data_IF_827795099956
#
_entry.id   IF_827795099956
#
_cell.length_a   1.000
_cell.length_b   1.000
_cell.length_c   1.000
_cell.angle_alpha   90.00
_cell.angle_beta   90.00
_cell.angle_gamma   90.00
#
_symmetry.space_group_name_H-M   'P 1'
#
loop_
_entity.id
_entity.type
_entity.pdbx_description
1 polymer ?
#
# COMPACT_ATOMS: atom_id res chain seq x y z
N UNK A 1 -5.71 -40.79 1.19
CA UNK A 1 -4.17 -41.79 0.62
C UNK A 1 -2.74 -41.04 1.62
N UNK A 2 -2.93 -39.37 1.39
CA UNK A 2 -1.76 -38.63 2.15
C UNK A 2 -1.98 -38.64 3.80
N UNK A 3 -3.53 -38.11 4.64
CA UNK A 3 -3.70 -37.72 5.45
C UNK A 3 -5.11 -38.43 6.27
N UNK A 4 -4.81 -39.58 6.17
CA UNK A 4 -6.32 -40.38 6.50
C UNK A 4 -6.94 -40.06 7.69
N UNK A 5 -6.18 -39.83 8.26
CA UNK A 5 -6.81 -39.40 9.84
C UNK A 5 -7.15 -38.15 10.02
N UNK A 6 -7.18 -36.95 9.24
CA UNK A 6 -7.43 -35.91 9.24
C UNK A 6 -8.58 -35.54 8.28
N UNK A 7 -8.83 -36.42 7.55
CA UNK A 7 -9.86 -36.47 6.47
C UNK A 7 -11.48 -36.56 7.12
N UNK A 8 -12.37 -35.17 7.15
CA UNK A 8 -13.28 -35.34 7.66
C UNK A 8 -14.19 -36.89 7.14
N UNK A 9 -15.47 -37.37 8.02
CA UNK A 9 -16.52 -38.02 7.94
C UNK A 9 -17.42 -38.08 6.44
N UNK A 10 -17.73 -36.98 6.23
CA UNK A 10 -18.43 -36.09 5.07
C UNK A 10 -17.68 -34.92 4.12
N UNK A 11 -17.69 -34.82 3.13
CA UNK A 11 -16.93 -33.85 2.22
C UNK A 11 -17.52 -32.50 3.24
N UNK A 12 -16.39 -31.06 3.28
CA UNK A 12 -16.34 -29.87 3.79
C UNK A 12 -17.46 -28.80 2.84
N UNK A 13 -18.27 -28.22 2.73
CA UNK A 13 -18.75 -27.39 1.90
C UNK A 13 -19.00 -25.91 2.12
N UNK A 14 -18.63 -25.22 1.33
CA UNK A 14 -18.09 -23.97 1.44
C UNK A 14 -18.90 -23.49 0.72
N UNK A 15 -20.12 -22.31 1.24
CA UNK A 15 -21.01 -21.31 0.23
C UNK A 15 -20.20 -20.09 0.11
N UNK A 16 -20.00 -19.15 -1.29
CA UNK A 16 -20.05 -18.20 -1.43
C UNK A 16 -20.98 -17.40 -1.06
N UNK A 17 -20.86 -16.24 -0.78
CA UNK A 17 -21.75 -14.88 -0.18
C UNK A 17 -22.18 -14.34 -1.34
N UNK A 18 -23.64 -13.78 -1.76
CA UNK A 18 -23.69 -13.20 -2.83
C UNK A 18 -23.71 -13.38 -4.43
N UNK A 19 -24.42 -13.93 -5.07
CA UNK A 19 -24.56 -13.71 -6.86
C UNK A 19 -23.91 -13.65 -7.89
N UNK A 20 -22.69 -14.73 -6.98
CA UNK A 20 -21.55 -14.98 -7.80
C UNK A 20 -21.98 -15.76 -8.70
N UNK A 21 -21.96 -15.82 -10.05
CA UNK A 21 -22.11 -16.00 -11.17
C UNK A 21 -21.58 -17.92 -10.76
N UNK A 22 -22.48 -18.52 -10.82
CA UNK A 22 -23.08 -20.03 -9.98
C UNK A 22 -22.51 -21.00 -11.31
N UNK A 23 -21.33 -20.53 -12.44
CA UNK A 23 -20.43 -21.83 -12.75
C UNK A 23 -19.25 -21.81 -12.37
N UNK A 24 -18.59 -20.80 -11.60
CA UNK A 24 -17.38 -20.83 -11.49
C UNK A 24 -16.99 -21.86 -10.02
N UNK A 25 -16.09 -22.57 -10.44
CA UNK A 25 -15.14 -23.59 -9.25
C UNK A 25 -13.99 -22.35 -9.08
N UNK A 26 -13.93 -22.66 -7.18
CA UNK A 26 -12.77 -22.25 -6.95
C UNK A 26 -11.40 -22.72 -7.34
N UNK A 27 -10.39 -21.41 -7.27
CA UNK A 27 -9.09 -21.73 -7.81
C UNK A 27 -8.78 -23.14 -6.81
N UNK A 28 -8.15 -23.80 -8.25
CA UNK A 28 -7.84 -25.63 -7.41
C UNK A 28 -6.73 -26.06 -8.23
N UNK A 29 -5.77 -27.27 -7.50
CA UNK A 29 -5.15 -28.36 -8.87
C UNK A 29 -6.19 -29.08 -9.43
N UNK A 30 -5.65 -29.00 -10.64
CA UNK A 30 -6.39 -29.16 -11.71
C UNK A 30 -6.27 -31.07 -11.59
N UNK A 31 -5.46 -31.34 -11.00
CA UNK A 31 -4.87 -32.48 -10.16
C UNK A 31 -4.09 -32.80 -9.14
N UNK A 32 -4.84 -33.27 -8.33
CA UNK A 32 -4.30 -33.23 -6.75
C UNK A 32 -3.68 -34.08 -6.11
N UNK A 33 -3.13 -35.29 -7.20
CA UNK A 33 -1.94 -35.79 -7.27
C UNK A 33 -0.69 -35.30 -7.30
N UNK A 34 -0.76 -34.42 -8.38
CA UNK A 34 0.40 -33.66 -8.64
C UNK A 34 0.73 -32.78 -7.15
N UNK A 35 1.83 -33.29 -6.13
CA UNK A 35 1.78 -32.28 -5.15
C UNK A 35 2.72 -31.46 -5.24
N UNK A 36 3.18 -30.24 -4.39
CA UNK A 36 4.22 -29.79 -4.83
C UNK A 36 5.83 -29.93 -4.84
N UNK A 37 6.00 -31.33 -4.39
CA UNK A 37 7.08 -32.10 -4.65
C UNK A 37 6.86 -32.59 -5.59
N UNK A 38 6.19 -33.10 -6.38
CA UNK A 38 6.18 -33.44 -7.58
C UNK A 38 6.00 -32.13 -8.87
N UNK A 39 5.46 -30.87 -8.36
CA UNK A 39 5.57 -29.85 -9.01
C UNK A 39 6.54 -28.96 -9.39
N UNK A 40 7.67 -29.03 -8.40
CA UNK A 40 8.94 -29.18 -8.61
C UNK A 40 9.64 -29.38 -9.03
N UNK A 41 9.69 -30.41 -9.65
CA UNK A 41 10.32 -30.67 -11.18
C UNK A 41 10.16 -29.97 -12.61
N UNK A 42 8.92 -29.64 -12.57
CA UNK A 42 8.29 -28.71 -13.62
C UNK A 42 8.16 -27.21 -13.43
N UNK A 43 8.00 -26.96 -12.39
CA UNK A 43 8.08 -25.21 -11.83
C UNK A 43 8.93 -24.69 -10.81
N UNK A 44 9.37 -23.56 -10.92
CA UNK A 44 10.57 -22.83 -9.92
C UNK A 44 10.20 -22.18 -9.29
N UNK A 45 10.81 -21.29 -8.59
CA UNK A 45 11.08 -19.86 -8.35
C UNK A 45 9.35 -19.52 -7.55
N UNK A 46 8.37 -18.81 -8.49
CA UNK A 46 7.49 -17.68 -7.93
C UNK A 46 6.50 -18.52 -8.21
N UNK A 47 6.42 -19.03 -9.13
CA UNK A 47 5.14 -20.60 -9.93
C UNK A 47 4.83 -21.69 -9.00
N UNK A 48 6.02 -21.90 -8.53
CA UNK A 48 6.28 -23.20 -8.10
C UNK A 48 5.55 -22.36 -6.61
N UNK A 49 5.97 -21.58 -5.73
CA UNK A 49 4.89 -21.16 -4.40
C UNK A 49 4.03 -20.71 -4.31
N UNK A 50 3.32 -20.45 -5.57
CA UNK A 50 1.65 -19.87 -6.03
C UNK A 50 1.31 -21.31 -6.15
N UNK A 51 1.90 -22.49 -6.89
CA UNK A 51 1.17 -23.55 -7.02
C UNK A 51 0.89 -24.46 -5.93
N UNK A 52 1.91 -24.14 -4.74
CA UNK A 52 2.14 -25.18 -3.14
C UNK A 52 1.22 -24.32 -2.57
N UNK A 53 1.22 -22.54 -2.32
CA UNK A 53 0.04 -22.34 -1.34
C UNK A 53 -1.46 -22.33 -2.32
N UNK A 54 -2.22 -22.69 -3.54
CA UNK A 54 -3.17 -23.31 -4.05
C UNK A 54 -3.59 -24.95 -3.36
N UNK A 55 -2.60 -25.45 -3.73
CA UNK A 55 -2.49 -27.02 -3.68
C UNK A 55 -2.94 -27.08 -1.80
N UNK A 56 -2.10 -26.17 -1.05
CA UNK A 56 -2.29 -26.44 0.65
C UNK A 56 -3.63 -25.81 0.77
N UNK A 57 -3.59 -24.84 0.61
CA UNK A 57 -5.07 -24.26 0.72
C UNK A 57 -6.22 -25.14 0.26
N UNK A 58 -6.06 -25.56 -0.85
CA UNK A 58 -7.64 -26.59 -1.61
C UNK A 58 -7.63 -27.87 -0.68
N UNK A 59 -6.10 -28.32 -0.40
CA UNK A 59 -6.35 -29.74 0.23
C UNK A 59 -6.48 -29.53 1.82
N UNK A 60 -6.20 -28.65 2.63
CA UNK A 60 -6.72 -28.07 4.06
C UNK A 60 -8.28 -28.01 3.86
N UNK A 61 -8.62 -27.47 2.98
CA UNK A 61 -10.23 -26.83 2.78
C UNK A 61 -10.87 -28.65 3.06
N UNK A 62 -10.54 -29.25 3.11
CA UNK A 62 -11.55 -30.92 2.75
C UNK A 62 -10.73 -31.48 3.86
N UNK A 63 -9.99 -30.97 5.03
CA UNK A 63 -9.43 -31.37 6.29
C UNK A 63 -10.17 -31.03 7.50
N UNK A 64 -10.00 -31.96 8.68
CA UNK A 64 -10.34 -31.70 9.66
C UNK A 64 -10.32 -30.46 10.72
N UNK A 65 -10.82 -29.65 11.26
CA UNK A 65 -10.34 -29.25 12.17
C UNK A 65 -9.08 -28.83 13.15
N UNK A 66 -8.40 -27.70 13.08
CA UNK A 66 -6.86 -27.86 14.42
C UNK A 66 -7.46 -27.86 15.62
N UNK A 67 -7.47 -28.46 16.60
CA UNK A 67 -7.74 -28.75 17.96
C UNK A 67 -6.56 -28.48 19.17
N UNK A 68 -6.99 -26.78 19.25
CA UNK A 68 -5.60 -25.90 20.40
C UNK A 68 -5.74 -25.84 21.74
N UNK A 69 -4.86 -26.35 22.70
CA UNK A 69 -5.46 -26.06 23.91
C UNK A 69 -4.67 -24.71 24.49
N UNK A 70 -5.45 -23.53 24.77
CA UNK A 70 -4.51 -22.41 25.67
C UNK A 70 -4.86 -22.76 26.83
N UNK A 71 -3.89 -22.27 27.55
CA UNK A 71 -3.90 -22.19 29.28
C UNK A 71 -3.59 -21.19 29.49
N UNK A 72 -4.11 -20.00 30.09
CA UNK A 72 -3.96 -18.74 30.55
C UNK A 72 -3.85 -18.72 31.82
N UNK A 73 -2.80 -18.25 32.66
CA UNK A 73 -3.10 -17.83 34.53
C UNK A 73 -2.54 -16.62 34.73
N UNK A 74 -3.16 -16.22 35.68
CA UNK A 74 -3.24 -15.34 36.33
C UNK A 74 -2.29 -15.38 37.15
N UNK A 75 -0.98 -14.33 37.57
CA UNK A 75 -0.17 -13.99 38.49
C UNK A 75 0.00 -13.21 39.02
N UNK A 76 -0.17 -13.00 40.68
CA UNK A 76 -0.33 -12.67 41.47
C UNK A 76 1.05 -11.79 42.15
N UNK A 77 1.18 -10.67 41.88
CA UNK A 77 2.83 -10.06 42.18
C UNK A 77 2.35 -8.78 42.92
N UNK A 78 2.59 -9.03 44.91
CA UNK A 78 2.04 -7.83 45.06
C UNK A 78 0.58 -8.00 45.25
N UNK A 79 0.16 -6.27 44.48
CA UNK A 79 -0.87 -5.91 44.37
C UNK A 79 -1.36 -5.72 42.86
N UNK A 80 -0.27 -6.08 42.09
CA UNK A 80 -0.94 -6.68 40.81
C UNK A 80 -1.21 -7.98 39.95
N UNK A 81 -2.26 -7.71 38.91
CA UNK A 81 -2.16 -9.20 38.52
C UNK A 81 -1.67 -8.93 36.69
N UNK A 82 -0.56 -10.12 37.05
CA UNK A 82 0.11 -10.37 35.83
C UNK A 82 -0.90 -11.36 34.95
N UNK A 83 -0.42 -11.25 33.87
CA UNK A 83 -1.53 -12.70 32.86
C UNK A 83 -0.15 -13.62 31.78
N UNK A 84 -0.08 -13.92 32.06
CA UNK A 84 0.60 -15.60 30.93
C UNK A 84 -0.11 -16.30 30.50
N UNK A 85 -0.16 -16.57 28.57
CA UNK A 85 -0.68 -17.41 28.21
C UNK A 85 -0.20 -18.11 27.14
N UNK A 86 -0.18 -19.70 27.34
CA UNK A 86 0.45 -20.67 26.05
C UNK A 86 -0.52 -21.64 25.72
N UNK A 87 -0.29 -21.81 24.26
CA UNK A 87 -0.93 -22.82 23.42
C UNK A 87 -0.01 -23.79 22.80
N UNK A 88 -1.12 -24.83 22.68
CA UNK A 88 -0.58 -25.76 22.43
C UNK A 88 -1.33 -27.08 22.09
N UNK A 89 -1.20 -27.57 21.01
CA UNK A 89 -1.91 -28.42 19.75
C UNK A 89 -2.02 -29.36 20.39
N UNK A 90 -3.51 -30.09 20.34
CA UNK A 90 -3.98 -31.77 20.89
C UNK A 90 -4.28 -32.35 19.33
N UNK A 91 -4.78 -31.89 18.26
CA UNK A 91 -4.90 -32.14 17.08
C UNK A 91 -4.30 -30.89 16.32
N UNK A 92 -3.50 -31.91 14.91
CA UNK A 92 -3.01 -30.41 13.89
C UNK A 92 -4.04 -30.05 12.88
N UNK A 93 -5.01 -30.78 12.58
CA UNK A 93 -5.38 -31.10 11.73
C UNK A 93 -5.37 -30.36 10.42
N UNK A 94 -5.66 -29.48 9.68
CA UNK A 94 -5.21 -29.22 8.45
C UNK A 94 -4.02 -28.51 8.46
N UNK A 95 -3.19 -28.23 9.74
CA UNK A 95 -1.95 -27.72 9.40
C UNK A 95 -1.04 -28.62 9.59
N UNK A 96 -1.10 -29.71 8.80
CA UNK A 96 -0.68 -30.78 8.96
C UNK A 96 -0.06 -30.81 7.11
N UNK A 97 -0.79 -30.02 6.28
CA UNK A 97 -0.69 -29.59 5.00
C UNK A 97 -0.17 -28.27 4.92
N UNK A 98 -0.40 -27.52 5.68
CA UNK A 98 -0.17 -25.82 5.05
C UNK A 98 1.25 -25.98 5.62
N UNK A 99 2.16 -24.88 4.91
CA UNK A 99 3.90 -25.28 4.86
C UNK A 99 4.14 -23.65 4.84
N UNK A 100 3.69 -22.78 3.66
CA UNK A 100 3.69 -21.54 3.27
C UNK A 100 2.80 -20.16 4.05
N UNK A 101 1.58 -20.77 4.14
CA UNK A 101 0.79 -19.80 5.30
C UNK A 101 0.97 -19.72 6.55
N UNK A 102 1.38 -20.53 7.19
CA UNK A 102 1.68 -20.22 8.60
C UNK A 102 2.48 -20.49 9.44
N UNK A 103 2.44 -19.12 10.52
CA UNK A 103 4.00 -18.62 10.69
C UNK A 103 4.10 -20.00 11.90
N UNK A 104 5.90 -19.42 12.26
CA UNK A 104 6.46 -20.69 12.75
C UNK A 104 5.46 -20.09 14.28
N UNK A 105 5.47 -19.32 14.91
CA UNK A 105 4.49 -19.62 16.16
C UNK A 105 2.93 -20.09 16.38
N UNK A 106 2.14 -20.19 14.84
CA UNK A 106 1.17 -21.03 14.93
C UNK A 106 1.07 -22.32 14.67
N UNK A 107 2.92 -22.95 14.71
CA UNK A 107 3.09 -24.61 14.79
C UNK A 107 3.91 -24.92 16.14
N UNK A 108 4.00 -23.81 16.93
CA UNK A 108 5.34 -24.54 18.23
C UNK A 108 4.23 -24.71 19.16
N UNK A 109 4.10 -25.31 20.00
CA UNK A 109 3.03 -26.08 21.21
C UNK A 109 4.21 -25.11 22.16
N UNK A 110 3.09 -24.10 23.37
CA UNK A 110 3.43 -23.29 24.32
C UNK A 110 2.84 -24.05 25.31
N UNK A 111 3.75 -24.42 26.55
CA UNK A 111 3.31 -24.88 27.99
C UNK A 111 3.38 -23.33 28.70
N UNK A 112 2.58 -23.54 29.63
CA UNK A 112 3.53 -22.96 30.78
C UNK A 112 4.16 -23.27 31.62
N UNK A 113 5.24 -22.80 32.28
CA UNK A 113 6.59 -23.93 32.64
C UNK A 113 6.08 -23.57 33.95
N UNK A 114 4.98 -23.26 34.85
CA UNK A 114 4.57 -23.81 36.35
C UNK A 114 3.01 -23.87 36.10
N UNK A 115 2.47 -24.46 37.64
CA UNK A 115 0.99 -25.33 37.72
C UNK A 115 0.30 -23.97 38.30
N UNK A 116 -0.58 -24.40 38.63
CA UNK A 116 -1.73 -23.83 39.78
C UNK A 116 -1.31 -23.91 41.46
N UNK A 117 -1.17 -22.63 41.74
CA UNK A 117 -0.58 -23.21 43.39
C UNK A 117 1.01 -23.06 43.54
N UNK A 118 1.96 -23.09 42.59
CA UNK A 118 3.12 -22.18 42.36
C UNK A 118 3.52 -21.47 42.98
N UNK A 119 4.64 -21.59 43.70
CA UNK A 119 5.26 -19.83 43.91
C UNK A 119 6.50 -19.89 43.04
N UNK A 120 6.32 -18.56 42.56
CA UNK A 120 6.99 -17.90 41.45
C UNK A 120 8.16 -16.82 41.94
N UNK A 121 9.64 -17.07 41.59
CA UNK A 121 10.23 -16.14 41.81
C UNK A 121 10.40 -15.16 40.78
N UNK A 122 10.18 -13.90 41.00
CA UNK A 122 10.46 -12.74 40.52
C UNK A 122 12.28 -11.97 40.17
N UNK A 123 12.24 -12.64 39.02
CA UNK A 123 13.74 -11.82 38.42
C UNK A 123 13.87 -10.55 38.52
N UNK A 124 12.72 -10.15 37.03
CA UNK A 124 12.91 -8.88 36.39
C UNK A 124 11.37 -8.24 36.84
N UNK A 125 11.17 -6.96 36.67
CA UNK A 125 9.84 -6.31 36.22
C UNK A 125 10.08 -5.10 35.38
N UNK A 126 10.08 -5.24 34.29
CA UNK A 126 10.39 -4.30 33.38
C UNK A 126 9.08 -3.58 32.83
N UNK A 127 8.91 -2.15 32.59
CA UNK A 127 8.27 -1.46 32.09
C UNK A 127 8.70 -0.92 31.09
N UNK A 128 7.35 -1.24 30.26
CA UNK A 128 7.70 -1.14 28.66
C UNK A 128 6.56 -0.11 28.35
N UNK A 129 7.45 1.24 27.75
CA UNK A 129 6.48 1.75 27.19
C UNK A 129 6.16 1.73 25.40
N UNK A 130 4.69 1.71 25.19
CA UNK A 130 4.62 1.47 24.07
C UNK A 130 3.49 2.96 23.08
N UNK A 131 3.45 3.15 22.13
CA UNK A 131 2.77 4.32 21.78
C UNK A 131 1.20 3.98 20.81
N UNK A 132 0.42 4.20 20.44
CA UNK A 132 -0.72 4.17 19.85
C UNK A 132 0.08 4.46 18.10
N UNK A 133 -0.52 3.19 17.69
CA UNK A 133 -0.19 3.58 16.19
C UNK A 133 -1.68 3.50 15.70
N UNK A 134 -1.45 4.64 14.09
CA UNK A 134 -2.51 5.00 13.91
C UNK A 134 -3.14 3.43 12.82
N UNK A 135 -4.16 3.50 11.97
CA UNK A 135 -4.72 2.89 10.83
C UNK A 135 -3.45 2.37 9.90
N UNK A 136 -2.90 1.57 9.67
CA UNK A 136 -2.35 0.23 8.72
C UNK A 136 -2.70 0.95 7.20
N UNK A 137 -1.83 1.46 6.60
CA UNK A 137 -2.15 1.83 4.95
C UNK A 137 -2.60 0.67 4.46
N UNK A 138 -3.02 0.61 3.18
CA UNK A 138 -3.31 -0.48 2.34
C UNK A 138 -1.97 -0.89 1.75
N UNK A 139 -1.97 -2.29 1.58
CA UNK A 139 -1.28 -3.21 0.83
C UNK A 139 -2.16 -3.58 -0.31
N UNK A 140 -1.47 -3.91 -1.51
CA UNK A 140 -2.62 -4.79 -2.79
C UNK A 140 -3.67 -5.70 -1.92
N UNK A 141 -2.82 -6.92 -0.81
CA UNK A 141 -4.13 -7.69 -0.62
C UNK A 141 -5.12 -7.04 -0.05
N UNK A 142 -5.00 -6.24 1.03
CA UNK A 142 -6.01 -5.46 1.82
C UNK A 142 -6.48 -4.38 1.55
N UNK A 143 -6.55 -3.98 0.19
CA UNK A 143 -7.57 -2.76 -0.60
C UNK A 143 -8.17 -4.00 -1.67
N UNK A 144 -7.70 -5.34 -1.95
CA UNK A 144 -8.91 -6.03 -2.68
C UNK A 144 -9.45 -6.47 -1.66
N UNK A 145 -9.06 -6.74 -0.81
CA UNK A 145 -10.25 -7.30 0.84
C UNK A 145 -11.22 -6.45 1.13
N UNK A 146 -11.13 -4.72 1.06
CA UNK A 146 -11.61 -3.59 1.23
C UNK A 146 -12.57 -3.38 0.01
N UNK A 147 -12.33 -3.40 -1.01
CA UNK A 147 -13.05 -3.62 -2.49
C UNK A 147 -14.20 -4.13 -2.44
N UNK A 148 -13.48 -5.88 -2.38
CA UNK A 148 -14.05 -6.70 -2.56
C UNK A 148 -15.59 -6.99 -1.23
N UNK A 149 -15.11 -6.30 0.21
CA UNK A 149 -16.01 -6.19 1.40
C UNK A 149 -17.04 -5.32 1.12
N UNK A 150 -16.66 -3.94 -0.01
CA UNK A 150 -17.37 -2.80 0.00
C UNK A 150 -18.34 -3.46 -1.67
N UNK A 151 -18.32 -4.41 -2.24
CA UNK A 151 -18.81 -4.48 -3.50
C UNK A 151 -18.59 -4.24 -4.71
N UNK A 152 -17.12 -3.24 -4.59
CA UNK A 152 -16.61 -2.76 -5.71
C UNK A 152 -15.99 -3.40 -6.31
N UNK A 153 -15.56 -3.66 -7.68
CA UNK A 153 -15.05 -4.43 -8.69
C UNK A 153 -15.29 -5.80 -8.71
N UNK A 154 -14.20 -6.86 -9.15
CA UNK A 154 -14.80 -7.67 -9.59
C UNK A 154 -13.38 -8.79 -9.63
N UNK A 155 -13.15 -9.75 -9.63
CA UNK A 155 -12.03 -10.48 -9.85
C UNK A 155 -10.87 -10.41 -10.95
N UNK A 156 -11.47 -10.22 -11.88
CA UNK A 156 -11.11 -9.26 -13.38
C UNK A 156 -10.43 -7.97 -13.37
N UNK A 157 -10.85 -7.12 -12.22
CA UNK A 157 -11.05 -5.75 -12.33
C UNK A 157 -9.88 -5.36 -11.19
N UNK A 158 -9.64 -6.30 -10.20
CA UNK A 158 -8.67 -6.37 -8.83
C UNK A 158 -7.01 -5.35 -9.42
N UNK A 159 -6.83 -6.53 -10.02
CA UNK A 159 -5.79 -5.96 -10.00
C UNK A 159 -4.94 -4.32 -11.49
N UNK A 160 -5.98 -4.89 -12.15
CA UNK A 160 -5.75 -3.75 -13.56
C UNK A 160 -5.99 -2.41 -12.65
N UNK A 161 -7.05 -2.55 -11.61
CA UNK A 161 -7.21 -0.85 -10.92
C UNK A 161 -6.71 -0.47 -10.18
N UNK A 162 -5.55 -1.51 -9.56
CA UNK A 162 -4.21 -0.97 -8.63
C UNK A 162 -3.55 -0.52 -9.58
N UNK A 163 -3.04 -1.44 -10.98
CA UNK A 163 -2.46 -0.88 -11.71
C UNK A 163 -2.60 0.57 -12.15
N UNK A 164 -3.28 0.68 -12.73
CA UNK A 164 -4.17 2.09 -13.75
C UNK A 164 -3.85 3.25 -12.60
N UNK A 165 -3.79 2.68 -10.96
CA UNK A 165 -3.66 3.98 -9.90
C UNK A 165 -2.13 4.48 -10.18
N UNK A 166 -1.46 3.67 -10.32
CA UNK A 166 0.04 3.76 -9.88
C UNK A 166 0.67 3.93 -11.38
N UNK A 167 0.23 3.58 -12.17
CA UNK A 167 0.79 4.33 -13.84
C UNK A 167 0.18 5.59 -13.96
N UNK A 168 -0.73 5.58 -13.85
CA UNK A 168 -1.60 7.70 -13.69
C UNK A 168 -0.81 8.40 -12.52
N UNK A 169 0.22 7.42 -11.58
CA UNK A 169 0.24 8.33 -10.95
C UNK A 169 -0.21 8.94 -9.57
N UNK A 170 -1.33 8.03 -9.20
CA UNK A 170 -2.27 9.01 -8.06
C UNK A 170 -1.94 8.08 -6.81
N UNK A 171 -1.68 6.75 -6.89
CA UNK A 171 -0.74 5.99 -5.75
C UNK A 171 0.63 5.79 -6.10
N UNK A 172 1.71 5.34 -4.79
CA UNK A 172 2.66 4.68 -5.50
C UNK A 172 2.67 3.49 -4.25
N UNK A 173 3.52 2.50 -4.77
CA UNK A 173 4.35 1.50 -3.77
C UNK A 173 5.54 2.25 -3.23
N UNK A 174 5.19 2.02 -1.88
CA UNK A 174 6.11 2.27 -0.68
C UNK A 174 6.36 1.11 0.15
N UNK A 175 7.53 0.23 0.22
CA UNK A 175 7.84 -1.03 1.37
C UNK A 175 6.34 -1.74 1.41
N UNK A 176 5.57 -1.91 0.73
CA UNK A 176 4.50 -3.30 0.13
C UNK A 176 3.22 -2.36 0.46
N UNK A 177 3.05 -1.03 0.64
CA UNK A 177 2.03 -0.32 0.94
C UNK A 177 1.50 1.03 -0.08
N UNK A 178 0.39 0.95 -0.33
CA UNK A 178 -0.03 2.07 -1.07
C UNK A 178 -0.08 3.50 -0.69
N UNK A 179 0.54 4.44 -0.95
CA UNK A 179 0.96 5.79 -0.23
C UNK A 179 -0.07 6.72 -1.65
N UNK A 180 -1.01 7.31 -1.21
CA UNK A 180 -1.52 8.00 -2.26
C UNK A 180 -0.03 9.63 -2.64
N UNK A 181 -0.55 9.99 -3.82
CA UNK A 181 0.62 10.98 -4.43
C UNK A 181 -0.35 11.85 -4.05
N UNK A 182 0.43 13.41 -4.30
CA UNK A 182 -0.13 14.74 -4.19
C UNK A 182 -1.22 14.92 -5.43
N UNK A 183 -0.77 14.08 -6.22
CA UNK A 183 -1.54 14.29 -7.21
C UNK A 183 -2.91 13.60 -7.11
N UNK A 184 -2.84 12.16 -6.45
CA UNK A 184 -4.37 11.55 -6.40
C UNK A 184 -4.87 12.01 -5.27
N UNK A 185 -4.41 12.71 -4.50
CA UNK A 185 -5.14 13.17 -3.44
C UNK A 185 -5.49 14.78 -3.61
N UNK A 186 -5.71 15.67 -4.87
CA UNK A 186 -6.14 16.66 -5.65
C UNK A 186 -6.99 16.10 -6.41
N UNK A 187 -6.78 15.31 -6.99
CA UNK A 187 -7.66 14.86 -7.99
C UNK A 187 -9.13 14.18 -7.27
N UNK A 188 -8.68 13.34 -6.27
CA UNK A 188 -9.64 12.72 -5.20
C UNK A 188 -10.36 13.93 -4.67
N UNK A 189 -10.22 15.10 -4.00
CA UNK A 189 -10.66 16.15 -3.60
C UNK A 189 -11.62 16.64 -4.93
N UNK A 190 -11.34 17.00 -5.66
CA UNK A 190 -11.92 17.39 -6.80
C UNK A 190 -13.11 16.84 -7.83
N UNK A 191 -12.91 15.43 -7.39
CA UNK A 191 -13.64 14.35 -8.32
C UNK A 191 -14.96 14.65 -7.11
N UNK A 192 -14.60 14.54 -5.49
CA UNK A 192 -15.22 14.66 -4.29
C UNK A 192 -16.05 15.24 -4.23
N UNK A 193 -15.79 16.75 -4.40
CA UNK A 193 -16.49 17.80 -4.44
C UNK A 193 -17.42 18.11 -5.61
N UNK A 194 -17.14 17.64 -6.36
CA UNK A 194 -18.14 17.84 -7.59
C UNK A 194 -18.89 16.72 -8.28
N UNK A 195 -18.27 15.67 -8.05
CA UNK A 195 -19.37 14.16 -8.42
C UNK A 195 -19.54 13.08 -7.02
N UNK A 196 -20.23 13.78 -6.10
CA UNK A 196 -20.23 13.15 -5.01
C UNK A 196 -21.25 11.67 -5.12
N UNK A 197 -22.22 12.01 -5.96
CA UNK A 197 -22.96 11.12 -6.55
C UNK A 197 -21.79 9.48 -7.25
N UNK A 198 -21.29 10.20 -8.08
CA UNK A 198 -20.63 9.11 -8.68
C UNK A 198 -19.43 8.22 -7.92
N UNK A 199 -19.06 9.37 -6.80
CA UNK A 199 -17.58 8.63 -6.68
C UNK A 199 -18.21 8.10 -5.24
N UNK A 200 -19.59 8.02 -5.11
CA UNK A 200 -19.78 6.83 -3.45
C UNK A 200 -19.48 5.82 -4.56
N UNK A 201 -18.87 4.88 -2.70
CA UNK A 201 -18.96 3.74 -3.22
C UNK A 201 -20.41 2.67 -3.32
N UNK A 202 -21.57 3.40 -2.65
CA UNK A 202 -22.32 2.20 -3.04
C UNK A 202 -22.79 2.56 -4.64
N UNK A 203 -22.83 4.07 -5.08
CA UNK A 203 -23.35 4.12 -6.60
C UNK A 203 -21.75 3.07 -7.28
N UNK A 204 -20.57 3.00 -6.91
CA UNK A 204 -19.70 1.78 -7.74
C UNK A 204 -21.13 1.03 -7.56
N UNK A 205 -20.38 0.11 -6.57
CA UNK A 205 -21.02 -1.39 -5.98
C UNK A 205 -22.74 -1.93 -6.64
N UNK A 206 -23.71 -0.42 -6.86
CA UNK A 206 -24.10 -0.51 -7.27
C UNK A 206 -24.26 -0.64 -8.82
N UNK A 207 -23.59 0.18 -9.67
CA UNK A 207 -22.92 -0.32 -10.94
C UNK A 207 -23.11 -1.35 -11.33
N UNK A 208 -21.94 -2.17 -10.63
CA UNK A 208 -21.51 -3.51 -10.48
C UNK A 208 -22.57 -4.58 -10.64
N UNK A 209 -23.42 -4.33 -9.29
CA UNK A 209 -24.33 -5.50 -9.52
C UNK A 209 -25.41 -5.38 -10.44
N UNK A 210 -25.80 -4.24 -11.38
CA UNK A 210 -26.24 -3.71 -12.44
C UNK A 210 -25.36 -4.24 -13.53
N UNK A 211 -24.40 -4.24 -13.79
CA UNK A 211 -23.74 -4.77 -15.04
C UNK A 211 -23.89 -6.79 -14.70
N UNK A 212 -23.67 -7.37 -13.51
CA UNK A 212 -24.09 -8.47 -13.36
C UNK A 212 -25.51 -9.01 -13.74
N UNK A 213 -26.35 -7.66 -13.56
CA UNK A 213 -27.44 -8.36 -13.96
C UNK A 213 -27.99 -8.27 -15.41
N UNK A 214 -27.08 -7.24 -15.95
CA UNK A 214 -27.07 -7.47 -17.19
C UNK A 214 -26.66 -8.56 -18.48
N UNK A 215 -25.60 -9.56 -17.40
CA UNK A 215 -24.86 -10.42 -17.97
C UNK A 215 -25.74 -11.81 -17.70
N UNK A 216 -26.87 -11.93 -16.91
CA UNK A 216 -28.00 -12.08 -16.76
C UNK A 216 -29.55 -12.41 -17.48
N UNK A 217 -29.18 -11.01 -18.45
CA UNK A 217 -30.29 -10.87 -18.86
C UNK A 217 -31.75 -10.66 -18.63
N UNK A 218 -31.45 -10.01 -17.02
CA UNK A 218 -32.11 -9.32 -16.39
C UNK A 218 -32.99 -7.86 -16.52
N UNK A 219 -31.82 -7.43 -17.30
CA UNK A 219 -32.27 -6.03 -17.27
C UNK A 219 -31.27 -5.11 -18.74
N UNK A 220 -31.75 -3.94 -19.69
CA UNK A 220 -31.20 -3.59 -20.76
C UNK A 220 -30.48 -2.47 -19.93
N UNK A 221 -29.37 -3.09 -20.97
CA UNK A 221 -28.09 -2.27 -20.81
C UNK A 221 -28.30 -1.07 -21.23
N UNK A 222 -29.12 -1.17 -22.64
CA UNK A 222 -28.87 0.58 -23.34
C UNK A 222 -29.54 1.38 -22.55
N UNK A 223 -30.81 1.09 -21.87
CA UNK A 223 -31.91 1.75 -20.58
C UNK A 223 -31.01 1.98 -19.77
N UNK A 224 -30.72 0.94 -18.69
CA UNK A 224 -29.44 1.35 -17.23
C UNK A 224 -28.33 2.27 -17.66
N UNK A 225 -27.79 2.57 -19.10
CA UNK A 225 -26.92 3.35 -19.19
C UNK A 225 -27.21 5.13 -19.63
N UNK A 226 -28.48 4.74 -20.80
CA UNK A 226 -29.49 6.09 -20.55
C UNK A 226 -29.24 7.09 -19.37
N UNK A 227 -29.66 6.06 -17.99
CA UNK A 227 -30.27 6.55 -17.05
C UNK A 227 -29.18 7.10 -15.94
N UNK A 228 -27.64 6.86 -16.44
CA UNK A 228 -26.46 7.32 -15.82
C UNK A 228 -26.08 8.47 -16.71
N UNK A 229 -25.84 8.17 -18.33
CA UNK A 229 -25.29 9.28 -18.79
C UNK A 229 -25.66 10.22 -18.90
N UNK A 230 -26.71 10.50 -19.46
CA UNK A 230 -27.53 12.21 -19.31
C UNK A 230 -27.35 12.89 -18.25
N UNK A 231 -27.71 12.94 -16.74
CA UNK A 231 -27.42 13.58 -15.53
C UNK A 231 -25.67 13.67 -15.49
N UNK A 232 -25.02 12.72 -15.91
CA UNK A 232 -22.94 12.53 -15.74
C UNK A 232 -23.03 13.37 -16.94
N UNK A 233 -23.73 13.73 -17.94
CA UNK A 233 -22.83 14.82 -19.09
C UNK A 233 -23.35 16.11 -18.47
N UNK A 234 -24.25 16.01 -18.69
CA UNK A 234 -24.54 17.26 -18.07
C UNK A 234 -23.98 18.16 -16.61
N UNK A 235 -24.09 17.30 -15.75
CA UNK A 235 -22.93 17.34 -14.76
C UNK A 235 -21.56 17.71 -15.00
N UNK A 236 -21.04 16.74 -16.05
CA UNK A 236 -19.53 17.03 -16.88
C UNK A 236 -19.61 18.55 -17.40
N UNK A 237 -20.70 18.90 -18.04
CA UNK A 237 -20.43 20.48 -18.71
C UNK A 237 -20.29 21.35 -17.78
N UNK A 238 -21.71 21.29 -16.98
CA UNK A 238 -21.57 22.50 -15.84
C UNK A 238 -20.47 22.84 -15.22
N UNK A 239 -19.54 21.02 -14.71
CA UNK A 239 -18.19 21.77 -14.16
C UNK A 239 -17.25 22.23 -14.77
N UNK A 240 -16.63 21.44 -16.19
CA UNK A 240 -16.27 22.11 -17.43
C UNK A 240 -16.58 23.21 -17.66
N UNK A 241 -17.08 23.82 -17.57
CA UNK A 241 -17.62 25.80 -17.78
C UNK A 241 -17.05 26.20 -16.44
N UNK A 242 -17.40 25.60 -14.94
CA UNK A 242 -17.07 26.28 -14.03
C UNK A 242 -15.53 26.44 -13.88
N UNK A 243 -15.14 24.96 -14.21
CA UNK A 243 -13.31 25.34 -14.47
C UNK A 243 -12.89 26.25 -14.98
N UNK A 244 -13.03 25.95 -16.23
CA UNK A 244 -13.24 26.88 -17.27
C UNK A 244 -12.85 28.44 -17.20
N UNK A 245 -13.56 29.00 -16.25
CA UNK A 245 -13.86 30.36 -15.34
C UNK A 245 -12.87 30.28 -14.14
N UNK A 246 -11.96 29.31 -13.99
CA UNK A 246 -10.81 29.01 -12.78
C UNK A 246 -9.68 28.77 -12.99
N UNK A 247 -9.17 28.74 -14.74
CA UNK A 247 -8.03 28.81 -14.79
C UNK A 247 -6.83 28.83 -14.05
N UNK A 248 -6.10 28.49 -13.78
CA UNK A 248 -4.78 28.25 -13.03
C UNK A 248 -5.44 28.77 -11.35
N UNK A 249 -6.47 27.90 -10.74
CA UNK A 249 -6.55 28.14 -9.25
C UNK A 249 -5.78 27.09 -8.81
N UNK A 250 -4.91 25.89 -8.99
CA UNK A 250 -4.04 24.70 -8.54
C UNK A 250 -2.82 25.91 -9.38
N UNK A 251 -2.36 26.48 -9.62
CA UNK A 251 -1.39 27.24 -9.86
C UNK A 251 -0.56 28.02 -9.26
N UNK A 252 0.50 27.24 -8.51
CA UNK A 252 1.82 28.28 -7.63
C UNK A 252 2.30 29.38 -7.98
N UNK A 253 1.68 30.56 -7.32
CA UNK A 253 2.82 31.50 -8.56
C UNK A 253 4.37 31.51 -7.61
N UNK A 254 5.33 31.77 -8.28
CA UNK A 254 6.67 31.53 -8.45
C UNK A 254 7.50 32.75 -8.17
N UNK A 255 8.54 32.99 -7.50
CA UNK A 255 9.19 34.35 -7.90
C UNK A 255 10.73 33.91 -8.86
N UNK A 256 10.45 32.82 -9.34
CA UNK A 256 11.20 32.70 -10.30
C UNK A 256 10.66 33.32 -11.55
N UNK A 257 11.84 34.14 -12.69
CA UNK A 257 11.44 34.40 -13.62
C UNK A 257 11.70 33.66 -14.41
N UNK A 258 11.12 33.35 -15.77
CA UNK A 258 11.48 32.44 -17.18
C UNK A 258 12.51 33.16 -17.29
N UNK A 259 13.82 31.99 -18.15
CA UNK A 259 15.20 32.52 -18.40
C UNK A 259 14.44 32.74 -19.76
N UNK A 260 13.76 32.39 -20.50
CA UNK A 260 13.43 32.22 -22.32
C UNK A 260 12.21 33.83 -22.69
N UNK A 261 11.78 34.21 -21.67
CA UNK A 261 10.35 35.27 -21.78
C UNK A 261 10.29 36.21 -20.69
N UNK A 262 11.04 36.40 -19.63
CA UNK A 262 11.37 37.22 -18.61
C UNK A 262 9.87 36.93 -17.92
N UNK A 263 8.58 36.56 -18.19
CA UNK A 263 7.37 36.25 -17.60
C UNK A 263 7.72 35.30 -16.52
N UNK A 264 7.14 35.54 -15.27
CA UNK A 264 6.98 34.72 -13.88
C UNK A 264 6.43 33.13 -14.37
N UNK A 265 7.56 32.44 -13.83
CA UNK A 265 7.04 30.81 -13.69
C UNK A 265 6.16 30.75 -12.36
N UNK A 266 5.42 29.56 -12.74
CA UNK A 266 4.43 29.04 -12.42
C UNK A 266 4.68 27.17 -11.96
N UNK A 267 4.18 27.24 -10.82
CA UNK A 267 4.47 25.93 -10.54
C UNK A 267 2.90 24.87 -10.63
N UNK A 268 2.91 24.16 -11.77
CA UNK A 268 2.07 23.20 -12.26
C UNK A 268 2.28 22.25 -11.72
N UNK A 269 1.31 21.57 -11.47
CA UNK A 269 1.32 19.80 -11.10
C UNK A 269 0.96 19.37 -12.47
N UNK A 270 2.47 18.10 -13.05
CA UNK A 270 2.27 17.47 -14.05
C UNK A 270 2.23 16.63 -13.43
N UNK A 271 2.42 15.09 -14.75
CA UNK A 271 2.12 13.54 -14.62
C UNK A 271 3.50 13.19 -13.46
N UNK A 272 4.59 13.91 -13.15
CA UNK A 272 5.69 13.00 -12.66
C UNK A 272 5.78 14.41 -11.10
N UNK A 273 4.72 15.06 -10.92
CA UNK A 273 4.52 16.11 -10.12
C UNK A 273 4.41 17.24 -10.06
N UNK A 274 4.81 17.90 -9.20
CA UNK A 274 5.32 19.55 -9.28
C UNK A 274 6.23 20.22 -10.24
N UNK A 275 6.08 20.80 -11.53
CA UNK A 275 7.01 21.29 -12.62
C UNK A 275 6.54 22.92 -12.59
N UNK A 276 7.85 23.46 -13.02
CA UNK A 276 7.74 25.61 -13.04
C UNK A 276 7.51 24.95 -14.49
N UNK A 277 6.54 26.49 -15.13
CA UNK A 277 6.01 26.57 -16.54
C UNK A 277 6.11 27.77 -16.88
N UNK A 278 6.68 28.54 -17.50
CA UNK A 278 6.18 30.46 -18.18
C UNK A 278 5.15 30.26 -18.16
N UNK A 279 4.32 31.46 -17.35
CA UNK A 279 3.08 32.31 -17.15
C UNK A 279 2.48 32.43 -18.42
N UNK A 280 3.32 32.28 -19.16
CA UNK A 280 3.05 32.94 -21.10
C UNK A 280 2.69 31.61 -22.05
N UNK A 281 2.66 30.87 -21.23
CA UNK A 281 2.02 29.47 -21.91
C UNK A 281 0.52 29.39 -22.72
N UNK A 282 0.32 29.33 -24.54
CA UNK A 282 1.64 28.46 -25.18
C UNK A 282 1.97 29.01 -25.46
N UNK A 283 2.49 30.86 -25.73
CA UNK A 283 3.24 31.35 -26.29
C UNK A 283 4.88 31.16 -25.96
N UNK A 284 5.27 30.70 -24.82
CA UNK A 284 6.44 30.10 -24.08
C UNK A 284 6.35 28.59 -23.84
N UNK A 285 6.84 27.90 -24.05
CA UNK A 285 6.60 26.22 -23.78
C UNK A 285 8.34 25.44 -22.80
N UNK A 286 8.82 26.36 -21.99
CA UNK A 286 9.49 26.62 -21.29
C UNK A 286 8.89 25.65 -19.66
N UNK A 287 9.29 24.91 -19.32
CA UNK A 287 9.66 24.69 -18.14
C UNK A 287 10.69 23.50 -17.35
N UNK A 288 10.71 23.64 -16.29
CA UNK A 288 11.65 23.29 -15.41
C UNK A 288 11.26 22.19 -14.52
N UNK A 289 12.25 20.89 -13.81
CA UNK A 289 11.58 20.20 -13.07
C UNK A 289 11.89 20.98 -11.59
N UNK A 290 10.95 21.08 -10.38
CA UNK A 290 11.42 21.36 -9.01
C UNK A 290 12.43 20.85 -8.65
N UNK A 291 13.36 21.53 -8.07
CA UNK A 291 14.55 20.91 -7.85
C UNK A 291 14.52 20.31 -6.29
N UNK A 292 14.38 18.64 -6.08
CA UNK A 292 14.28 18.13 -4.89
C UNK A 292 15.66 18.38 -3.95
N UNK A 293 16.67 19.29 -4.31
CA UNK A 293 17.74 19.60 -3.53
C UNK A 293 18.75 20.18 -4.74
N UNK A 294 19.52 20.75 -4.12
CA UNK A 294 20.96 21.46 -4.83
C UNK A 294 21.96 20.30 -4.87
N UNK A 295 22.70 20.31 -5.98
CA UNK A 295 23.68 19.02 -6.25
C UNK A 295 24.78 19.89 -5.46
N UNK A 296 25.16 19.27 -4.38
CA UNK A 296 26.68 18.87 -3.86
C UNK A 296 27.72 18.64 -4.10
N UNK A 297 28.05 18.59 -5.79
CA UNK A 297 29.30 18.71 -6.42
C UNK A 297 29.31 20.00 -7.13
N UNK A 298 27.82 20.29 -7.84
CA UNK A 298 27.92 21.55 -8.63
C UNK A 298 27.20 22.75 -8.42
N UNK A 299 25.95 22.73 -7.26
CA UNK A 299 25.22 22.95 -7.17
C UNK A 299 23.80 23.17 -8.59
N UNK A 300 24.03 22.85 -9.43
CA UNK A 300 23.11 22.50 -10.25
C UNK A 300 22.01 21.52 -9.57
N UNK A 301 20.58 21.50 -10.03
CA UNK A 301 19.31 20.75 -9.49
C UNK A 301 19.30 18.82 -9.42
N UNK A 302 18.83 19.13 -8.14
CA UNK A 302 18.70 17.13 -8.42
C UNK A 302 17.29 16.80 -8.55
N UNK A 303 17.31 15.73 -9.75
CA UNK A 303 16.03 15.47 -10.10
C UNK A 303 15.83 14.08 -10.14
N UNK A 304 14.61 13.86 -10.21
CA UNK A 304 14.29 12.28 -10.03
C UNK A 304 14.81 11.77 -11.31
N UNK A 305 15.70 10.64 -11.65
CA UNK A 305 15.57 10.00 -12.59
C UNK A 305 15.61 8.32 -12.80
N UNK A 306 14.82 7.85 -13.56
CA UNK A 306 14.48 6.23 -13.75
C UNK A 306 15.86 5.28 -14.69
N UNK A 307 16.03 4.13 -14.20
CA UNK A 307 17.34 3.58 -15.01
C UNK A 307 16.73 2.74 -15.97
N UNK A 308 17.07 3.24 -17.15
CA UNK A 308 16.80 2.48 -18.38
C UNK A 308 18.15 0.91 -18.25
N UNK A 309 18.69 0.21 -17.44
CA UNK A 309 19.36 -0.55 -17.36
C UNK A 309 18.73 -1.45 -16.04
N UNK A 310 18.49 -3.06 -16.15
CA UNK A 310 17.52 -3.48 -15.02
C UNK A 310 16.27 -3.26 -14.77
N UNK A 311 16.43 -3.51 -13.05
CA UNK A 311 14.70 -2.91 -12.57
C UNK A 311 14.61 -1.74 -12.93
N UNK A 312 13.68 -1.26 -13.15
CA UNK A 312 13.49 0.15 -13.06
C UNK A 312 13.47 1.13 -11.82
N UNK A 313 14.61 0.75 -11.27
CA UNK A 313 15.10 1.80 -9.58
C UNK A 313 14.83 2.68 -10.69
N UNK A 314 13.83 4.23 -9.28
CA UNK A 314 13.96 5.23 -9.53
C UNK A 314 15.33 5.69 -8.66
N UNK A 315 16.42 6.65 -9.10
CA UNK A 315 17.25 7.20 -8.66
C UNK A 315 17.25 8.98 -8.79
N UNK A 316 18.23 9.93 -8.21
CA UNK A 316 18.13 10.81 -8.18
C UNK A 316 19.32 11.39 -8.28
N UNK A 317 19.43 12.02 -9.29
CA UNK A 317 20.58 12.38 -10.74
C UNK A 317 20.76 14.23 -10.45
N UNK A 318 22.01 14.75 -10.59
CA UNK A 318 22.22 15.97 -11.42
C UNK A 318 21.92 16.44 -12.40
N UNK A 319 20.96 17.62 -12.93
CA UNK A 319 20.75 17.99 -14.06
C UNK A 319 21.65 17.85 -14.89
N UNK A 320 22.55 18.41 -14.81
CA UNK A 320 24.00 18.37 -15.44
C UNK A 320 24.68 17.42 -15.77
N UNK A 321 24.30 15.84 -15.93
CA UNK A 321 24.42 14.95 -16.02
C UNK A 321 24.87 15.14 -17.73
N UNK A 322 26.08 14.98 -18.50
CA UNK A 322 26.98 14.11 -17.37
C UNK A 322 28.54 14.29 -16.96
N UNK A 323 28.25 16.17 -17.80
CA UNK A 323 29.37 16.65 -16.56
C UNK A 323 29.33 16.46 -14.87
N UNK A 324 28.18 16.26 -14.62
CA UNK A 324 28.09 16.27 -13.13
C UNK A 324 28.07 14.78 -12.90
N UNK A 325 28.30 13.54 -12.27
CA UNK A 325 28.04 12.06 -12.02
C UNK A 325 27.39 12.01 -11.04
N UNK A 326 27.05 12.87 -10.23
CA UNK A 326 26.41 12.98 -8.88
C UNK A 326 24.82 12.32 -8.79
N UNK A 327 24.98 10.93 -7.90
CA UNK A 327 23.78 10.57 -8.54
C UNK A 327 23.22 9.93 -6.67
N UNK A 328 22.02 9.38 -5.99
CA UNK A 328 21.73 9.17 -5.24
C UNK A 328 20.77 8.62 -4.99
N UNK A 329 19.86 7.22 -4.18
CA UNK A 329 19.17 6.33 -4.38
C UNK A 329 17.92 6.73 -3.37
N UNK A 330 18.73 7.70 -2.74
CA UNK A 330 17.77 8.29 -1.21
C UNK A 330 17.20 9.89 -1.60
N UNK A 331 15.68 9.93 -1.79
CA UNK A 331 15.23 11.03 -1.59
C UNK A 331 15.81 11.83 -0.91
N UNK A 332 16.12 13.00 -1.74
CA UNK A 332 16.61 14.28 -1.26
C UNK A 332 15.04 15.25 -0.54
N UNK A 333 15.37 15.75 0.54
CA UNK A 333 14.49 16.53 1.59
C UNK A 333 14.85 18.00 1.39
N UNK A 334 14.05 18.84 1.63
CA UNK A 334 14.35 20.49 1.37
C UNK A 334 15.14 21.31 1.92
N UNK A 335 15.46 20.34 3.34
CA UNK A 335 16.41 20.68 4.03
C UNK A 335 17.84 20.32 4.31
N UNK A 336 18.60 21.30 4.27
CA UNK A 336 20.15 21.43 3.95
C UNK A 336 20.96 21.23 5.61
N UNK A 337 22.02 20.31 5.49
CA UNK A 337 22.33 19.85 6.84
C UNK A 337 23.13 20.98 7.34
N UNK A 338 23.27 21.82 8.08
CA UNK A 338 23.94 23.00 9.07
C UNK A 338 25.08 22.26 9.36
N UNK A 339 25.90 21.38 9.24
CA UNK A 339 27.06 21.28 9.75
C UNK A 339 28.32 20.90 8.34
N UNK A 340 27.16 20.33 7.08
CA UNK A 340 28.08 20.04 6.06
C UNK A 340 27.62 21.08 4.66
N UNK A 341 26.25 21.48 5.20
CA UNK A 341 25.14 22.02 3.64
C UNK A 341 24.88 22.02 2.82
N UNK A 342 25.03 20.24 2.51
CA UNK A 342 24.80 19.13 2.02
C UNK A 342 22.94 19.18 2.32
N UNK A 343 22.52 18.42 1.29
CA UNK A 343 20.90 18.02 1.71
C UNK A 343 20.84 17.09 2.68
N UNK A 344 19.92 16.97 3.29
CA UNK A 344 19.12 15.91 4.04
C UNK A 344 18.32 14.58 3.10
N UNK A 345 18.83 13.32 3.72
CA UNK A 345 17.25 12.34 3.11
C UNK A 345 16.90 11.77 4.16
N UNK A 346 16.01 11.64 3.80
CA UNK A 346 15.23 10.48 5.05
C UNK A 346 16.07 8.92 4.92
N UNK A 347 16.59 8.56 5.89
CA UNK A 347 16.60 7.02 5.94
C UNK A 347 15.89 6.02 7.50
N UNK A 348 16.12 4.70 7.47
CA UNK A 348 15.31 4.14 8.35
C UNK A 348 16.71 3.07 8.81
N UNK A 349 16.40 3.65 10.68
CA UNK A 349 17.65 2.53 10.96
C UNK A 349 16.60 1.60 11.79
N UNK A 350 16.75 0.00 12.39
CA UNK A 350 16.22 -0.13 13.53
C UNK A 350 15.88 0.03 14.73
N UNK A 351 16.97 0.68 15.49
CA UNK A 351 17.21 1.68 16.64
C UNK A 351 16.07 2.94 17.21
N UNK A 352 15.72 3.82 15.69
CA UNK A 352 16.56 5.00 16.10
C UNK A 352 14.62 5.64 14.83
N UNK A 353 14.14 4.60 13.96
CA UNK A 353 12.99 4.72 13.32
C UNK A 353 13.64 5.61 12.07
N UNK A 354 12.65 6.41 11.11
CA UNK A 354 12.46 7.28 10.43
C UNK A 354 13.60 8.75 10.86
N UNK A 355 14.44 8.88 10.11
CA UNK A 355 15.29 10.09 10.44
C UNK A 355 15.76 10.70 9.47
N UNK A 356 16.02 11.81 9.27
CA UNK A 356 16.86 12.89 8.23
C UNK A 356 18.50 12.65 8.20
N UNK A 357 19.08 12.31 7.50
CA UNK A 357 20.85 12.05 7.15
C UNK A 357 21.42 13.02 6.52
N UNK A 358 22.17 13.33 6.37
CA UNK A 358 23.24 14.48 5.39
C UNK A 358 23.65 13.10 4.77
N UNK A 359 23.64 13.16 3.31
CA UNK A 359 24.37 12.69 2.41
C UNK A 359 25.45 12.73 1.99
N UNK A 360 26.50 13.60 2.36
CA UNK A 360 27.39 13.46 2.64
C UNK A 360 28.24 12.25 3.29
N UNK A 361 28.94 11.35 2.56
CA UNK A 361 29.97 10.64 3.25
C UNK A 361 30.45 11.00 4.54
N UNK A 362 31.46 12.35 4.42
CA UNK A 362 32.20 12.98 5.55
C UNK A 362 31.66 13.53 6.28
N UNK A 363 29.83 13.63 6.41
CA UNK A 363 29.32 13.95 7.56
C UNK A 363 28.52 13.14 8.01
N UNK A 364 28.71 13.02 9.84
CA UNK A 364 28.07 12.49 10.27
C UNK A 364 26.31 12.56 10.96
N UNK A 365 26.41 14.15 10.12
CA UNK A 365 24.43 14.75 10.88
C UNK A 365 23.10 13.83 10.74
N UNK A 366 23.03 13.63 11.88
CA UNK A 366 21.65 12.74 11.69
C UNK A 366 20.39 13.48 12.28
N UNK A 367 19.28 14.01 12.01
CA UNK A 367 18.32 14.57 12.75
C UNK A 367 16.96 13.57 12.80
N UNK A 368 16.59 13.66 14.02
CA UNK A 368 15.24 13.06 14.22
C UNK A 368 13.96 13.58 13.98
N UNK A 369 13.13 13.20 13.16
CA UNK A 369 11.89 13.91 12.98
C UNK A 369 10.92 14.00 14.40
N UNK A 370 11.50 14.98 15.32
CA UNK A 370 10.16 15.45 16.52
C UNK A 370 11.04 16.79 15.92
N UNK A 371 9.74 17.83 15.35
CA UNK A 371 9.91 19.51 15.56
C UNK A 371 9.55 19.97 14.54
N UNK A 372 7.93 20.56 14.81
CA UNK A 372 6.89 20.65 15.95
C UNK A 372 5.80 21.76 15.38
N UNK A 373 5.40 21.80 16.64
CA UNK A 373 4.55 23.34 16.62
C UNK A 373 4.96 23.60 17.85
N UNK A 374 5.67 24.56 17.91
CA UNK A 374 5.46 26.17 19.08
C UNK A 374 4.17 26.43 19.04
N UNK A 375 3.51 27.32 20.21
CA UNK A 375 3.31 28.77 20.20
C UNK A 375 3.62 29.18 21.64
N UNK A 376 4.30 30.57 21.89
CA UNK A 376 4.64 31.06 22.70
C UNK A 376 3.48 31.76 23.62
N UNK A 377 3.93 32.32 25.36
CA UNK A 377 3.09 32.97 25.89
C UNK A 377 3.67 33.10 27.35
N UNK A 378 4.58 33.38 28.02
CA UNK A 378 4.29 35.01 27.78
C UNK A 378 4.97 35.90 29.25
N UNK A 379 5.88 36.15 29.62
CA UNK A 379 6.10 37.12 31.18
C UNK A 379 5.97 35.84 32.73
#
# INVERSE_FOLDING_TARGET
>A
KYFPAQTPEAPIRYSVSNAAQDAHEAIRPTRIDITPDEAARYLKGDHLKLYSLIWERFVASQMKPAVIRTATADIQIGEGLFRSSASSFVEEGFYKVIRLGASKEERTSHQLPFEKGETLHVDTIEGVQHFTQGPSRYTDASIVRALEELGIGRPSTYAPTIETLIERFYVQRDKRQLVPTALGKIISDILSQNFPEVINTNFTARMESMLDKVEEQSVDWVNELKKFYFPFKEKVDDVMHALEDMHGALDEKTDEQCPKCGRPLVKKLGRFGYFLSCSGFPECTFTKSVPLAKCPKCGGDIVPRVSTRGKRKKFYGCSNYPECDFMTLYKPTNAVCPRCGWFLVERYDKKRGSHKACINPQCDYLHASDEGKEAQGGE
#
